data_IF_767201622716
#
_entry.id   IF_767201622716
#
_cell.length_a   1.000
_cell.length_b   1.000
_cell.length_c   1.000
_cell.angle_alpha   90.00
_cell.angle_beta   90.00
_cell.angle_gamma   90.00
#
_symmetry.space_group_name_H-M   'P 1'
#
loop_
_entity.id
_entity.type
_entity.pdbx_description
1 polymer ?
#
# COMPACT_ATOMS: atom_id res chain seq x y z
N UNK A 1 40.28 12.68 -28.34
CA UNK A 1 41.01 11.83 -28.04
C UNK A 1 40.13 10.98 -26.64
N UNK A 2 39.75 10.06 -26.41
CA UNK A 2 39.00 9.57 -25.08
C UNK A 2 39.97 8.42 -25.05
N UNK A 3 40.19 8.36 -23.73
CA UNK A 3 40.81 7.14 -23.60
C UNK A 3 40.34 6.03 -22.94
N UNK A 4 40.17 4.95 -23.94
CA UNK A 4 39.66 3.48 -23.51
C UNK A 4 40.06 2.87 -22.03
N UNK A 5 39.18 2.77 -21.14
CA UNK A 5 39.00 1.97 -20.05
C UNK A 5 39.15 0.66 -20.50
N UNK A 6 40.07 -0.15 -20.10
CA UNK A 6 40.35 -1.81 -20.16
C UNK A 6 39.61 -2.42 -19.32
N UNK A 7 38.91 -3.50 -19.03
CA UNK A 7 38.75 -4.44 -18.08
C UNK A 7 39.70 -5.27 -18.21
N UNK A 8 39.44 -5.72 -17.11
CA UNK A 8 40.68 -6.97 -16.64
C UNK A 8 40.04 -8.47 -16.65
N UNK A 9 40.43 -9.22 -17.38
CA UNK A 9 40.44 -10.71 -18.26
C UNK A 9 39.46 -11.41 -16.70
N UNK A 10 38.54 -11.84 -17.01
CA UNK A 10 37.77 -13.19 -16.39
C UNK A 10 38.87 -14.33 -15.60
N UNK A 11 38.62 -13.65 -14.28
CA UNK A 11 38.42 -15.63 -13.15
C UNK A 11 37.64 -16.18 -13.29
N UNK A 12 37.34 -17.77 -13.90
CA UNK A 12 36.49 -18.52 -14.18
C UNK A 12 36.66 -19.36 -12.62
N UNK A 13 36.53 -19.06 -12.08
CA UNK A 13 36.38 -19.65 -10.51
C UNK A 13 35.39 -20.42 -10.63
N UNK A 14 35.31 -21.74 -10.82
CA UNK A 14 34.46 -22.48 -10.72
C UNK A 14 33.67 -21.73 -8.85
N UNK A 15 32.26 -21.36 -9.18
CA UNK A 15 31.80 -21.40 -7.44
C UNK A 15 31.55 -23.11 -7.44
N UNK A 16 32.02 -24.05 -6.44
CA UNK A 16 31.32 -25.04 -6.00
C UNK A 16 29.60 -24.50 -5.92
N UNK A 17 29.04 -25.91 -6.87
CA UNK A 17 27.64 -25.93 -6.95
C UNK A 17 27.38 -25.88 -5.12
N UNK A 18 27.04 -25.15 -4.62
CA UNK A 18 26.62 -25.68 -3.23
C UNK A 18 24.64 -26.22 -3.66
N UNK A 19 24.91 -27.08 -3.23
CA UNK A 19 23.74 -27.45 -3.31
C UNK A 19 22.77 -26.74 -2.37
N UNK A 20 21.75 -26.25 -2.63
CA UNK A 20 20.56 -25.50 -2.13
C UNK A 20 19.99 -25.83 -1.32
N UNK A 21 20.27 -26.75 -0.11
CA UNK A 21 19.21 -27.79 0.62
C UNK A 21 18.54 -26.67 0.71
N UNK A 22 17.28 -27.32 0.05
CA UNK A 22 15.58 -27.01 -0.06
C UNK A 22 15.52 -27.03 1.17
N UNK A 23 15.33 -25.70 2.10
CA UNK A 23 14.78 -25.23 3.45
C UNK A 23 13.42 -25.36 3.14
N UNK A 24 12.90 -26.41 4.00
CA UNK A 24 11.39 -26.64 4.55
C UNK A 24 10.59 -25.45 4.49
N UNK A 25 9.28 -25.43 3.92
CA UNK A 25 9.12 -24.30 4.04
C UNK A 25 8.60 -23.85 5.50
N UNK A 26 9.00 -22.91 6.48
CA UNK A 26 8.31 -22.68 7.97
C UNK A 26 7.18 -22.57 8.05
N UNK A 27 6.68 -23.35 8.74
CA UNK A 27 5.31 -23.68 9.43
C UNK A 27 4.30 -22.01 9.66
N UNK A 28 5.32 -21.12 9.79
CA UNK A 28 4.11 -19.86 10.03
C UNK A 28 3.73 -19.57 8.60
N UNK A 29 4.28 -19.83 7.68
CA UNK A 29 3.61 -19.58 6.37
C UNK A 29 2.24 -19.92 6.02
N UNK A 30 1.72 -21.20 6.78
CA UNK A 30 0.32 -21.75 6.52
C UNK A 30 -0.40 -20.69 7.48
N UNK A 31 0.07 -19.49 8.64
CA UNK A 31 -0.79 -19.15 9.00
C UNK A 31 -1.00 -17.50 8.93
N UNK A 32 -0.48 -17.26 7.53
CA UNK A 32 -0.15 -15.71 7.01
C UNK A 32 -1.68 -15.66 6.60
N UNK A 33 -2.16 -14.50 6.62
CA UNK A 33 -3.76 -14.19 5.94
C UNK A 33 -3.93 -14.26 4.26
N UNK A 34 -4.87 -14.48 3.64
CA UNK A 34 -5.01 -14.53 2.15
C UNK A 34 -4.68 -13.09 1.66
N UNK A 35 -5.55 -12.09 2.27
CA UNK A 35 -5.55 -10.67 2.05
C UNK A 35 -4.08 -10.09 1.89
N UNK A 36 -4.06 -8.74 1.31
CA UNK A 36 -3.18 -7.62 1.20
C UNK A 36 -2.25 -7.42 2.32
N UNK A 37 -0.94 -7.10 2.48
CA UNK A 37 -0.15 -6.64 3.50
C UNK A 37 1.13 -6.34 3.22
N UNK A 38 1.91 -6.27 4.17
CA UNK A 38 3.46 -6.41 4.33
C UNK A 38 4.09 -7.38 5.07
N UNK A 39 5.32 -8.02 4.84
CA UNK A 39 6.16 -8.97 5.31
C UNK A 39 7.45 -8.40 5.73
N UNK A 40 8.30 -9.03 6.67
CA UNK A 40 9.59 -8.95 6.80
C UNK A 40 9.96 -10.22 6.97
N UNK A 41 10.91 -10.29 6.45
CA UNK A 41 11.82 -11.44 6.86
C UNK A 41 13.63 -11.14 7.70
N UNK A 42 13.44 -12.09 8.76
CA UNK A 42 14.69 -11.48 9.46
C UNK A 42 15.48 -13.40 10.00
N UNK A 43 16.84 -12.86 9.86
CA UNK A 43 17.86 -14.02 10.55
C UNK A 43 17.31 -14.41 12.00
N UNK A 44 18.63 -15.15 12.01
CA UNK A 44 18.65 -15.56 13.61
C UNK A 44 19.01 -14.61 14.49
N UNK A 45 19.67 -13.48 14.25
CA UNK A 45 19.97 -12.08 15.32
C UNK A 45 19.22 -11.05 15.46
N UNK A 46 17.84 -11.35 14.52
CA UNK A 46 16.60 -10.35 14.56
C UNK A 46 16.63 -9.50 13.62
N UNK A 47 17.80 -9.23 12.62
CA UNK A 47 18.11 -7.70 11.85
C UNK A 47 17.06 -8.78 10.66
N UNK A 48 16.93 -7.62 10.24
CA UNK A 48 15.71 -7.66 9.19
C UNK A 48 16.45 -7.86 7.79
N UNK A 49 16.47 -8.93 7.03
CA UNK A 49 16.77 -9.10 5.94
C UNK A 49 16.22 -8.61 4.62
N UNK A 50 14.61 -8.72 4.69
CA UNK A 50 14.01 -8.16 3.49
C UNK A 50 12.85 -7.77 3.58
N UNK A 51 11.94 -6.91 3.18
CA UNK A 51 10.65 -6.17 3.47
C UNK A 51 9.86 -6.56 2.00
N UNK A 52 8.64 -6.66 1.69
CA UNK A 52 8.41 -6.88 0.76
C UNK A 52 6.54 -6.97 1.24
N UNK A 53 5.78 -6.02 -0.14
CA UNK A 53 4.26 -6.36 -0.13
C UNK A 53 3.97 -7.76 -1.28
N UNK A 54 1.92 -7.73 -0.59
CA UNK A 54 1.58 -8.51 -1.59
C UNK A 54 0.24 -8.43 -1.49
N UNK A 55 -0.41 -8.15 -2.60
CA UNK A 55 -1.81 -8.05 -2.72
C UNK A 55 -2.34 -9.81 -1.99
N UNK A 56 -1.87 -10.85 -1.52
CA UNK A 56 -2.14 -11.77 -0.83
C UNK A 56 -0.92 -12.79 -0.20
N UNK A 57 -0.90 -11.94 1.00
CA UNK A 57 0.38 -12.41 1.89
C UNK A 57 0.93 -13.74 2.01
N UNK A 58 -0.26 -15.04 2.26
CA UNK A 58 -0.09 -16.29 2.31
C UNK A 58 1.08 -16.77 0.88
N UNK A 59 0.24 -16.89 -0.19
CA UNK A 59 0.86 -17.44 -1.65
C UNK A 59 2.22 -16.45 -2.16
N UNK A 60 1.94 -15.35 -1.80
CA UNK A 60 3.38 -14.68 -1.76
C UNK A 60 4.74 -14.84 -1.23
N UNK A 61 4.67 -15.17 0.01
CA UNK A 61 5.35 -15.39 0.93
C UNK A 61 5.92 -17.12 0.72
N UNK A 62 5.05 -18.17 0.56
CA UNK A 62 5.34 -19.30 0.07
C UNK A 62 6.15 -19.54 -1.01
N UNK A 63 5.56 -18.13 -1.74
CA UNK A 63 6.37 -18.45 -3.60
C UNK A 63 8.18 -18.71 -3.33
N UNK A 64 8.70 -18.07 -1.75
CA UNK A 64 9.69 -18.60 -1.73
C UNK A 64 10.49 -19.08 -1.21
N UNK A 65 9.74 -20.42 -0.86
CA UNK A 65 10.09 -21.43 -0.78
C UNK A 65 9.71 -22.53 -2.00
N UNK A 66 8.76 -22.13 -2.70
CA UNK A 66 8.37 -23.28 -4.02
C UNK A 66 9.06 -23.07 -5.08
N UNK A 67 10.29 -22.00 -5.58
CA UNK A 67 10.63 -21.84 -6.34
C UNK A 67 10.35 -20.54 -6.53
N UNK A 68 12.48 -19.70 -6.73
CA UNK A 68 12.34 -18.43 -6.84
C UNK A 68 12.25 -18.27 -8.37
N UNK A 69 12.36 -18.55 -9.49
CA UNK A 69 11.93 -18.21 -10.93
C UNK A 69 13.27 -17.00 -11.03
N UNK A 70 13.11 -16.33 -11.71
CA UNK A 70 13.86 -15.21 -11.84
C UNK A 70 14.09 -14.48 -10.64
N UNK A 71 14.07 -14.74 -9.30
CA UNK A 71 14.57 -13.92 -8.13
C UNK A 71 15.67 -14.91 -7.47
N UNK A 72 16.04 -15.70 -8.77
CA UNK A 72 17.04 -16.68 -7.95
C UNK A 72 18.19 -16.36 -7.08
N UNK A 73 18.62 -14.95 -7.38
CA UNK A 73 19.46 -14.31 -6.24
C UNK A 73 19.10 -13.94 -5.24
N UNK A 74 17.75 -13.99 -4.87
CA UNK A 74 17.41 -14.34 -3.28
C UNK A 74 17.12 -15.40 -2.49
N UNK A 75 18.16 -16.46 -3.39
CA UNK A 75 18.43 -17.93 -2.24
C UNK A 75 19.20 -17.56 -1.28
N UNK A 76 20.17 -17.07 -1.65
CA UNK A 76 21.38 -16.57 -0.06
C UNK A 76 20.58 -16.44 0.70
N UNK A 77 19.42 -15.35 1.00
CA UNK A 77 18.69 -14.41 1.86
C UNK A 77 17.87 -15.63 2.41
N UNK A 78 16.65 -16.42 1.70
CA UNK A 78 16.28 -17.20 1.94
C UNK A 78 16.97 -18.35 2.90
N UNK A 79 17.56 -18.69 2.36
CA UNK A 79 18.68 -19.73 3.40
C UNK A 79 19.15 -19.01 4.82
N UNK A 80 18.92 -17.82 5.17
CA UNK A 80 19.08 -16.52 6.30
C UNK A 80 17.83 -16.79 6.81
N UNK A 81 16.31 -17.07 6.16
CA UNK A 81 15.39 -16.88 7.07
C UNK A 81 14.99 -17.53 8.13
N UNK A 82 14.93 -16.80 9.49
CA UNK A 82 14.25 -17.87 10.56
C UNK A 82 13.28 -17.37 11.60
N UNK A 83 12.09 -16.18 10.79
CA UNK A 83 11.76 -15.62 11.48
C UNK A 83 10.97 -14.72 10.43
N UNK A 84 9.80 -15.09 10.40
CA UNK A 84 8.79 -14.20 9.24
C UNK A 84 7.72 -13.35 9.84
N UNK A 85 7.46 -12.20 10.13
CA UNK A 85 6.75 -11.54 10.79
C UNK A 85 5.91 -10.79 9.32
N UNK A 86 4.66 -9.85 9.38
CA UNK A 86 3.62 -9.98 9.00
C UNK A 86 2.50 -8.53 9.22
N UNK A 87 2.50 -7.67 8.31
CA UNK A 87 1.44 -6.48 8.76
C UNK A 87 0.39 -6.77 7.81
N UNK A 88 -1.54 -7.32 7.85
CA UNK A 88 -1.99 -7.38 7.42
C UNK A 88 -2.89 -5.67 7.02
N UNK A 89 -2.99 -5.71 5.99
CA UNK A 89 -4.02 -4.46 5.19
C UNK A 89 -4.98 -4.54 5.17
N UNK A 90 -5.73 -3.49 5.07
CA UNK A 90 -6.93 -3.10 4.26
C UNK A 90 -7.11 -2.81 3.30
N UNK A 91 -6.05 -2.60 2.26
CA UNK A 91 -6.06 -2.89 0.94
C UNK A 91 -4.90 -2.88 0.18
N UNK A 92 -4.56 -3.70 -1.17
CA UNK A 92 -3.45 -3.45 -1.85
C UNK A 92 -2.64 -1.86 -1.67
N UNK A 93 -3.34 -0.82 -1.60
CA UNK A 93 -2.63 0.18 -1.87
C UNK A 93 -2.17 0.53 -0.48
N UNK A 94 -2.75 0.26 0.69
CA UNK A 94 -2.42 0.89 1.97
C UNK A 94 -0.88 0.22 2.22
N UNK A 95 -0.90 -1.71 1.74
CA UNK A 95 0.60 -2.36 1.58
C UNK A 95 1.32 -1.36 0.39
N UNK A 96 1.30 -1.07 -0.36
CA UNK A 96 2.33 -0.57 -1.09
C UNK A 96 3.05 0.90 -0.35
N UNK A 97 1.34 1.25 0.41
CA UNK A 97 2.40 2.67 1.12
C UNK A 97 3.14 2.42 2.56
N UNK A 98 2.60 0.94 3.12
CA UNK A 98 3.64 0.41 4.26
C UNK A 98 5.22 0.04 4.01
N UNK A 99 5.22 -0.57 2.60
CA UNK A 99 6.47 -0.96 1.92
C UNK A 99 6.94 0.49 2.02
N UNK A 100 6.83 0.95 1.34
CA UNK A 100 7.27 2.22 0.68
C UNK A 100 8.03 2.93 2.08
N UNK A 101 6.88 2.97 3.26
CA UNK A 101 7.40 3.95 4.17
C UNK A 101 8.50 3.39 5.44
N UNK A 102 8.13 2.01 5.21
CA UNK A 102 9.27 1.17 6.29
C UNK A 102 10.87 1.30 4.90
N UNK A 103 10.79 1.31 3.68
CA UNK A 103 11.79 0.95 3.16
C UNK A 103 12.85 2.66 3.04
N UNK A 104 11.78 3.51 3.02
CA UNK A 104 12.24 4.95 3.36
C UNK A 104 12.99 5.03 4.29
N UNK A 105 12.38 4.64 5.19
CA UNK A 105 12.91 4.57 6.72
C UNK A 105 14.09 3.37 7.07
N UNK A 106 14.37 2.34 6.66
CA UNK A 106 15.22 1.23 6.90
C UNK A 106 15.09 0.69 5.59
N UNK A 107 16.30 0.74 4.85
CA UNK A 107 16.69 -0.44 3.37
C UNK A 107 17.19 -1.17 4.13
N UNK A 108 16.94 -2.63 4.33
CA UNK A 108 17.50 -3.60 4.48
C UNK A 108 18.32 -4.10 3.34
N UNK A 109 19.18 -5.10 3.46
CA UNK A 109 20.52 -5.32 2.34
C UNK A 109 19.73 -6.34 1.42
N UNK A 110 18.92 -6.64 1.56
CA UNK A 110 18.44 -7.80 0.21
C UNK A 110 17.15 -6.63 -0.40
N UNK A 111 16.79 -5.91 -0.05
CA UNK A 111 16.21 -4.46 -1.18
C UNK A 111 16.90 -3.49 -2.21
N UNK A 112 16.75 -3.62 -3.02
CA UNK A 112 17.52 -2.80 -3.82
C UNK A 112 17.27 -1.55 -3.98
N UNK A 113 16.04 -0.94 -3.75
CA UNK A 113 15.56 0.40 -3.84
C UNK A 113 14.65 1.08 -2.62
N UNK A 114 15.13 2.03 -2.22
CA UNK A 114 14.30 3.04 -1.22
C UNK A 114 13.03 3.48 -1.40
N UNK A 115 11.84 2.83 -0.83
CA UNK A 115 10.68 3.75 -1.70
C UNK A 115 10.23 3.08 -2.36
N UNK A 116 10.15 2.41 -3.51
CA UNK A 116 10.50 2.11 -4.87
C UNK A 116 9.98 3.26 -5.90
N UNK A 117 9.31 2.87 -7.31
CA UNK A 117 9.92 4.19 -8.30
C UNK A 117 8.68 4.78 -8.84
N UNK A 118 7.52 3.85 -7.74
CA UNK A 118 5.94 5.04 -7.97
C UNK A 118 6.51 5.97 -7.63
N UNK A 119 5.73 7.37 -8.25
CA UNK A 119 5.31 8.87 -8.08
C UNK A 119 4.45 8.78 -7.77
N UNK A 120 4.11 9.51 -6.56
CA UNK A 120 3.40 10.25 -5.29
C UNK A 120 2.33 11.52 -6.00
N UNK A 121 0.98 11.17 -6.47
CA UNK A 121 -0.25 11.78 -6.68
C UNK A 121 -0.86 12.35 -5.87
N UNK A 122 -1.45 13.26 -6.62
CA UNK A 122 -3.15 13.64 -5.73
C UNK A 122 -4.16 14.07 -6.70
N UNK A 123 -5.50 13.47 -6.62
CA UNK A 123 -6.46 13.99 -7.39
C UNK A 123 -7.17 15.34 -7.01
N UNK A 124 -6.85 16.44 -7.99
CA UNK A 124 -7.64 17.87 -7.40
C UNK A 124 -8.88 17.95 -7.86
N UNK A 125 -9.77 18.20 -6.99
CA UNK A 125 -11.28 18.77 -7.52
C UNK A 125 -11.38 20.30 -7.49
N UNK A 126 -11.20 20.86 -8.34
CA UNK A 126 -11.27 22.20 -8.40
C UNK A 126 -12.96 22.69 -9.01
N UNK A 127 -13.58 23.53 -7.69
CA UNK A 127 -14.98 24.09 -7.36
C UNK A 127 -15.07 24.98 -8.41
N UNK A 128 -13.88 26.13 -8.66
CA UNK A 128 -13.84 27.12 -9.61
C UNK A 128 -15.23 26.70 -10.71
N UNK A 129 -15.93 27.45 -11.02
CA UNK A 129 -16.84 27.44 -12.20
C UNK A 129 -15.95 27.40 -13.59
N UNK A 130 -14.63 28.14 -13.63
CA UNK A 130 -14.29 28.63 -15.00
C UNK A 130 -13.23 27.40 -14.97
N UNK A 131 -12.90 26.48 -14.07
CA UNK A 131 -11.78 25.39 -13.91
C UNK A 131 -12.37 23.98 -14.73
N UNK A 132 -10.99 23.07 -15.42
CA UNK A 132 -11.79 21.90 -15.23
C UNK A 132 -11.39 21.36 -13.82
N UNK A 133 -12.18 20.49 -13.65
CA UNK A 133 -12.97 19.58 -12.19
C UNK A 133 -12.04 19.22 -11.74
N UNK A 134 -11.55 17.74 -12.24
CA UNK A 134 -10.90 16.84 -11.70
C UNK A 134 -9.18 16.49 -12.57
N UNK A 135 -8.50 16.74 -12.13
CA UNK A 135 -7.13 16.51 -12.36
C UNK A 135 -6.30 15.79 -11.97
N UNK A 136 -5.54 15.04 -11.97
CA UNK A 136 -4.05 13.95 -11.16
C UNK A 136 -3.20 15.45 -11.38
N UNK A 137 -2.60 15.41 -9.86
CA UNK A 137 -1.49 16.66 -9.68
C UNK A 137 -0.64 16.00 -8.99
N UNK A 138 0.66 16.43 -9.42
CA UNK A 138 1.66 15.72 -8.45
C UNK A 138 2.44 16.88 -7.10
N UNK A 139 1.83 17.98 -7.27
CA UNK A 139 1.95 18.60 -5.74
C UNK A 139 0.72 19.15 -5.59
N UNK A 140 0.78 19.92 -4.07
CA UNK A 140 -0.38 20.57 -3.66
C UNK A 140 0.01 21.87 -3.81
N UNK A 141 -0.76 22.52 -4.28
CA UNK A 141 -0.80 24.26 -4.04
C UNK A 141 -1.74 24.83 -3.26
N UNK A 142 -1.69 25.49 -2.01
CA UNK A 142 -2.79 25.71 -1.28
C UNK A 142 -3.55 27.17 -2.33
N UNK A 143 -5.24 26.91 -2.68
CA UNK A 143 -5.98 28.11 -3.35
C UNK A 143 -7.20 27.67 -3.37
N UNK A 144 -8.18 28.75 -3.08
CA UNK A 144 -9.00 28.83 -2.68
C UNK A 144 -10.06 27.80 -3.71
N UNK A 145 -10.91 27.41 -3.23
CA UNK A 145 -12.36 26.46 -4.13
C UNK A 145 -11.75 25.22 -4.54
N UNK A 146 -10.65 24.57 -4.20
CA UNK A 146 -9.59 23.33 -4.27
C UNK A 146 -9.85 22.16 -2.80
N UNK A 147 -10.07 20.64 -3.88
CA UNK A 147 -9.72 20.02 -2.72
C UNK A 147 -8.97 19.26 -3.56
N UNK A 148 -8.08 18.38 -2.08
CA UNK A 148 -6.86 17.47 -2.48
C UNK A 148 -7.25 16.49 -2.04
N UNK A 149 -7.24 14.95 -2.78
CA UNK A 149 -7.54 13.99 -2.35
C UNK A 149 -6.33 12.82 -2.71
N UNK A 150 -5.83 11.69 -2.09
CA UNK A 150 -4.71 10.82 -1.65
C UNK A 150 -3.39 11.20 -0.15
N UNK A 151 -2.60 11.24 -0.22
CA UNK A 151 -1.48 10.60 -1.39
C UNK A 151 -2.05 8.95 -2.22
N UNK A 152 -1.80 9.39 -3.49
CA UNK A 152 -1.45 7.66 -4.17
C UNK A 152 -0.49 7.49 -4.87
N UNK A 153 -0.13 6.11 -4.82
CA UNK A 153 1.37 5.95 -5.44
C UNK A 153 0.44 5.03 -7.07
N UNK A 154 1.77 5.79 -7.92
CA UNK A 154 1.42 5.51 -9.51
C UNK A 154 0.23 6.19 -10.31
N UNK A 155 0.73 6.93 -10.95
CA UNK A 155 0.01 7.75 -11.94
C UNK A 155 -0.92 7.39 -12.86
N UNK A 156 -0.55 5.94 -13.17
CA UNK A 156 -1.43 5.31 -14.22
C UNK A 156 -2.79 4.94 -13.41
N UNK A 157 -3.13 4.09 -12.86
CA UNK A 157 -4.38 3.94 -11.65
C UNK A 157 -4.92 5.21 -11.47
N UNK A 158 -4.39 6.32 -10.89
CA UNK A 158 -4.95 7.45 -10.73
C UNK A 158 -5.77 7.80 -11.67
N UNK A 159 -4.67 8.18 -13.32
CA UNK A 159 -5.71 9.05 -14.47
C UNK A 159 -6.78 8.34 -14.60
N UNK A 160 -6.59 6.43 -14.19
CA UNK A 160 -7.84 6.07 -15.35
C UNK A 160 -9.16 5.87 -14.40
N UNK A 161 -9.04 6.34 -12.57
CA UNK A 161 -9.95 6.54 -11.87
C UNK A 161 -10.21 7.36 -12.15
N UNK A 162 -9.54 8.59 -12.33
CA UNK A 162 -10.22 10.18 -12.48
C UNK A 162 -11.12 10.27 -14.18
N UNK A 163 -10.42 9.00 -14.88
CA UNK A 163 -11.35 8.92 -16.49
C UNK A 163 -12.63 8.59 -16.26
N UNK A 164 -12.78 7.56 -15.18
CA UNK A 164 -14.12 6.82 -14.83
C UNK A 164 -14.93 7.58 -14.56
N UNK A 165 -14.58 8.45 -13.27
CA UNK A 165 -15.06 9.62 -12.74
C UNK A 165 -15.57 10.71 -13.29
N UNK A 166 -14.69 11.18 -14.54
CA UNK A 166 -15.61 12.37 -15.21
C UNK A 166 -15.91 11.72 -16.48
N UNK A 167 -16.25 10.22 -16.53
CA UNK A 167 -17.18 9.70 -17.56
C UNK A 167 -18.56 10.04 -17.15
N UNK A 168 -18.87 9.44 -15.89
CA UNK A 168 -20.12 9.63 -15.06
C UNK A 168 -20.31 10.92 -14.65
N UNK A 169 -19.17 11.58 -14.41
CA UNK A 169 -19.87 12.95 -13.67
C UNK A 169 -18.82 14.31 -14.84
N UNK A 170 -18.90 14.29 -15.75
CA UNK A 170 -18.27 15.39 -16.91
C UNK A 170 -18.68 16.76 -15.96
N UNK A 171 -17.95 17.00 -15.15
CA UNK A 171 -17.87 17.90 -14.91
C UNK A 171 -17.50 19.34 -15.58
N UNK A 172 -16.62 19.29 -16.11
CA UNK A 172 -15.93 20.14 -16.96
C UNK A 172 -16.86 20.58 -17.70
N UNK A 173 -17.73 19.80 -18.68
CA UNK A 173 -18.83 20.28 -19.20
C UNK A 173 -19.90 21.28 -18.37
N UNK A 174 -19.92 21.58 -16.69
CA UNK A 174 -20.95 21.99 -15.90
C UNK A 174 -20.44 23.84 -15.83
N UNK A 175 -19.25 23.99 -16.25
CA UNK A 175 -18.51 25.28 -16.38
C UNK A 175 -19.26 26.35 -16.99
N UNK A 176 -19.34 27.86 -16.22
CA UNK A 176 -19.57 29.53 -16.99
C UNK A 176 -18.67 29.71 -18.03
N UNK A 177 -19.36 30.14 -19.38
CA UNK A 177 -18.49 30.73 -20.08
C UNK A 177 -17.70 29.19 -20.82
N UNK A 178 -18.87 28.50 -21.46
CA UNK A 178 -18.02 27.22 -22.52
C UNK A 178 -18.92 28.08 -23.79
N UNK A 179 -17.88 27.53 -24.36
CA UNK A 179 -17.77 28.26 -26.07
C UNK A 179 -17.91 26.75 -27.56
N UNK A 180 -17.91 27.07 -27.99
CA UNK A 180 -18.07 26.36 -29.15
C UNK A 180 -18.04 25.04 -29.14
N UNK A 181 -17.21 23.85 -29.33
CA UNK A 181 -17.64 22.55 -29.47
C UNK A 181 -17.53 22.01 -27.79
N UNK A 182 -17.06 22.75 -26.45
CA UNK A 182 -17.39 22.74 -25.40
C UNK A 182 -18.80 22.32 -25.25
N UNK A 183 -19.82 23.42 -25.62
CA UNK A 183 -20.77 24.08 -25.56
C UNK A 183 -21.51 23.09 -26.11
N UNK A 184 -21.40 22.15 -27.53
CA UNK A 184 -21.73 21.55 -27.95
C UNK A 184 -22.17 19.94 -27.19
N UNK A 185 -20.96 19.70 -26.71
CA UNK A 185 -20.54 18.48 -25.98
C UNK A 185 -21.41 18.56 -24.64
N UNK A 186 -21.10 19.74 -24.25
CA UNK A 186 -22.45 20.04 -23.01
C UNK A 186 -23.76 19.59 -23.29
N UNK A 187 -24.45 20.28 -24.36
CA UNK A 187 -25.73 19.95 -24.66
C UNK A 187 -25.80 18.74 -25.52
N UNK A 188 -25.04 17.97 -25.92
CA UNK A 188 -24.79 16.58 -26.32
C UNK A 188 -25.16 15.42 -24.99
N UNK A 189 -24.57 15.72 -23.87
CA UNK A 189 -24.45 15.33 -23.16
C UNK A 189 -25.60 15.90 -22.32
N UNK A 190 -26.38 16.56 -22.43
CA UNK A 190 -27.50 16.66 -21.75
C UNK A 190 -27.18 17.39 -19.86
N UNK A 191 -25.75 18.08 -20.28
CA UNK A 191 -25.54 19.09 -18.81
C UNK A 191 -25.05 20.56 -18.84
N UNK A 192 -25.21 20.95 -17.92
CA UNK A 192 -24.89 22.41 -17.55
C UNK A 192 -24.15 22.56 -16.41
N UNK A 193 -24.69 24.04 -16.03
CA UNK A 193 -24.23 24.60 -14.34
C UNK A 193 -24.83 24.35 -13.14
N UNK A 194 -26.46 24.33 -13.81
CA UNK A 194 -27.14 23.16 -12.79
C UNK A 194 -27.06 22.13 -11.95
N UNK A 195 -26.07 20.91 -12.81
CA UNK A 195 -25.72 20.17 -12.19
C UNK A 195 -24.39 19.82 -11.52
N UNK A 196 -23.48 21.35 -11.36
CA UNK A 196 -22.20 21.03 -11.29
C UNK A 196 -22.14 20.95 -9.72
N UNK A 197 -22.98 21.96 -8.64
CA UNK A 197 -23.04 21.26 -7.69
C UNK A 197 -23.50 19.99 -6.95
N UNK A 198 -23.87 19.62 -7.90
CA UNK A 198 -24.56 17.65 -7.64
C UNK A 198 -23.18 17.04 -7.64
N UNK A 199 -22.70 17.14 -8.99
CA UNK A 199 -21.51 16.67 -9.04
C UNK A 199 -20.06 16.86 -8.08
N UNK A 200 -20.40 18.12 -7.74
CA UNK A 200 -19.23 18.36 -6.69
C UNK A 200 -18.93 17.43 -5.39
N UNK A 201 -20.40 17.44 -5.17
CA UNK A 201 -20.82 16.81 -3.90
C UNK A 201 -20.82 15.38 -3.85
N UNK A 202 -21.08 14.37 -4.96
CA UNK A 202 -20.90 13.37 -5.12
C UNK A 202 -19.49 12.96 -5.62
N UNK A 203 -18.50 13.62 -6.43
CA UNK A 203 -17.26 13.14 -6.82
C UNK A 203 -16.65 13.34 -4.64
N UNK A 204 -17.12 14.45 -4.14
CA UNK A 204 -16.46 14.78 -2.74
C UNK A 204 -16.88 13.49 -2.24
N UNK A 205 -17.55 12.73 -2.05
CA UNK A 205 -18.27 11.86 -1.42
C UNK A 205 -17.49 10.22 -1.85
N UNK A 206 -17.61 10.57 -3.25
CA UNK A 206 -16.25 9.27 -3.71
C UNK A 206 -15.49 9.10 -3.31
N UNK A 207 -14.50 10.55 -3.36
CA UNK A 207 -13.34 10.62 -3.10
C UNK A 207 -12.80 10.78 -1.56
N UNK A 208 -13.88 10.45 -0.76
CA UNK A 208 -13.79 10.55 0.60
C UNK A 208 -14.06 8.94 1.00
N UNK A 209 -14.68 8.63 0.34
CA UNK A 209 -14.83 6.97 0.38
C UNK A 209 -15.58 6.61 1.03
N UNK A 210 -16.89 7.46 0.69
CA UNK A 210 -18.52 7.01 1.49
C UNK A 210 -18.95 5.54 0.18
N UNK A 211 -19.41 4.78 1.23
CA UNK A 211 -19.69 3.35 0.57
C UNK A 211 -20.59 3.34 -0.57
N UNK A 212 -21.58 4.66 -0.13
CA UNK A 212 -23.00 4.69 -0.92
C UNK A 212 -22.89 5.18 -2.44
N UNK A 213 -21.78 6.33 -2.17
CA UNK A 213 -21.39 7.27 -3.24
C UNK A 213 -20.26 6.32 -4.67
N UNK A 214 -19.77 5.07 -3.33
CA UNK A 214 -18.36 4.54 -4.59
C UNK A 214 -19.44 3.80 -5.32
N UNK A 215 -20.68 2.71 -4.38
CA UNK A 215 -21.12 1.79 -4.54
C UNK A 215 -22.17 2.26 -5.99
N UNK A 216 -22.50 3.55 -6.36
CA UNK A 216 -23.72 4.27 -7.31
C UNK A 216 -22.78 4.04 -8.15
N UNK A 217 -21.76 4.93 -8.30
CA UNK A 217 -20.82 5.01 -9.80
C UNK A 217 -19.99 3.70 -9.90
N UNK A 218 -19.48 3.16 -9.70
CA UNK A 218 -19.34 1.57 -9.77
C UNK A 218 -20.39 1.36 -10.87
N UNK A 219 -21.64 0.88 -10.23
CA UNK A 219 -23.16 0.76 -10.47
C UNK A 219 -23.43 1.07 -11.66
N UNK A 220 -23.08 2.63 -12.06
CA UNK A 220 -23.48 3.19 -13.29
C UNK A 220 -22.17 2.85 -14.32
N UNK A 221 -20.99 2.75 -13.95
CA UNK A 221 -19.95 2.21 -15.06
C UNK A 221 -20.12 0.83 -15.19
N UNK A 222 -20.60 -0.37 -14.47
CA UNK A 222 -20.88 -1.46 -14.91
C UNK A 222 -21.74 -1.71 -15.74
N UNK A 223 -22.77 -1.19 -15.49
CA UNK A 223 -24.20 -1.09 -16.49
C UNK A 223 -23.38 -0.16 -18.05
N UNK A 224 -22.70 1.01 -18.32
CA UNK A 224 -21.89 1.14 -19.26
C UNK A 224 -20.91 0.11 -19.78
N UNK A 225 -20.49 -0.75 -18.94
CA UNK A 225 -19.51 -1.72 -19.21
C UNK A 225 -20.78 -2.81 -20.47
N UNK A 226 -21.32 -3.36 -19.62
CA UNK A 226 -22.56 -4.44 -20.04
C UNK A 226 -23.13 -4.05 -21.64
N UNK A 227 -23.63 -2.62 -21.86
CA UNK A 227 -24.23 -1.68 -22.92
C UNK A 227 -23.19 -2.04 -23.56
N UNK A 228 -21.49 -1.80 -23.62
CA UNK A 228 -20.64 -1.70 -24.54
C UNK A 228 -20.29 -3.07 -24.87
N UNK A 229 -20.50 -3.92 -24.19
CA UNK A 229 -20.14 -5.75 -24.22
C UNK A 229 -21.44 -5.99 -25.85
N UNK A 230 -22.86 -5.78 -25.23
CA UNK A 230 -24.13 -6.17 -25.66
C UNK A 230 -23.76 -5.28 -27.39
N UNK A 231 -23.45 -4.45 -27.12
CA UNK A 231 -23.11 -3.47 -29.03
C UNK A 231 -21.74 -3.83 -29.48
N UNK A 232 -21.17 -5.35 -28.93
CA UNK A 232 -19.88 -5.94 -29.63
C UNK A 232 -18.46 -4.66 -29.55
N UNK A 233 -18.83 -3.78 -28.30
CA UNK A 233 -17.92 -2.49 -28.70
C UNK A 233 -16.74 -3.00 -26.96
N UNK A 234 -16.20 -4.31 -27.53
CA UNK A 234 -15.36 -5.16 -26.15
C UNK A 234 -14.06 -4.28 -26.03
N UNK A 235 -13.26 -3.57 -26.80
CA UNK A 235 -12.49 -2.81 -26.49
C UNK A 235 -12.93 -1.94 -25.57
N UNK A 236 -14.02 -0.93 -25.57
CA UNK A 236 -14.79 -0.26 -24.96
C UNK A 236 -14.83 -0.29 -23.65
N UNK A 237 -15.70 -1.81 -23.56
CA UNK A 237 -15.97 -2.52 -22.32
C UNK A 237 -14.53 -2.92 -21.45
N UNK A 238 -13.86 -3.24 -22.31
CA UNK A 238 -11.89 -3.96 -21.00
C UNK A 238 -11.60 -2.42 -20.98
N UNK A 239 -11.81 -1.10 -21.61
CA UNK A 239 -11.20 0.03 -20.77
C UNK A 239 -12.37 0.73 -19.86
N UNK A 240 -13.45 0.20 -19.79
CA UNK A 240 -14.01 0.70 -17.94
C UNK A 240 -14.17 -0.65 -17.65
N UNK A 241 -13.33 -1.48 -17.62
CA UNK A 241 -13.25 -2.53 -16.61
C UNK A 241 -12.06 -2.30 -16.19
N UNK A 242 -11.20 -1.68 -16.59
CA UNK A 242 -9.80 -1.58 -16.18
C UNK A 242 -10.10 0.13 -15.37
N UNK A 243 -11.49 0.84 -15.70
CA UNK A 243 -11.35 2.04 -14.93
C UNK A 243 -11.84 1.80 -13.85
N UNK A 244 -13.09 0.21 -13.72
CA UNK A 244 -13.38 0.38 -12.47
C UNK A 244 -12.43 -0.26 -11.14
N UNK A 245 -11.66 -1.30 -11.57
CA UNK A 245 -10.58 -1.49 -11.05
C UNK A 245 -9.72 -0.52 -10.30
N UNK A 246 -9.00 0.11 -10.96
CA UNK A 246 -8.57 1.82 -11.16
C UNK A 246 -9.64 2.50 -9.64
N UNK A 247 -10.76 2.75 -9.91
CA UNK A 247 -11.89 3.33 -9.11
C UNK A 247 -11.91 2.43 -7.63
N UNK A 248 -11.94 1.29 -7.94
CA UNK A 248 -11.79 0.40 -6.78
C UNK A 248 -10.27 0.84 -5.48
N UNK A 249 -9.29 1.18 -6.51
CA UNK A 249 -8.27 1.23 -5.74
C UNK A 249 -7.79 1.85 -5.19
N UNK A 250 -8.71 3.22 -6.00
CA UNK A 250 -8.64 4.63 -5.10
C UNK A 250 -9.38 4.61 -4.10
N UNK A 251 -10.86 4.23 -3.70
CA UNK A 251 -11.51 4.38 -2.95
C UNK A 251 -11.03 2.99 -1.67
N UNK A 252 -10.35 2.56 -2.48
CA UNK A 252 -9.64 1.22 -1.25
C UNK A 252 -9.40 1.94 -0.12
N UNK A 253 -9.67 1.50 1.37
CA UNK A 253 -8.72 1.61 2.53
C UNK A 253 -7.21 1.84 2.62
N UNK A 254 -7.37 2.82 3.09
CA UNK A 254 -5.32 3.65 3.31
C UNK A 254 -5.77 4.35 4.72
N UNK A 255 -4.48 3.75 5.88
CA UNK A 255 -4.35 4.89 6.87
C UNK A 255 -3.54 4.97 6.92
N UNK A 256 -2.31 4.48 6.20
CA UNK A 256 -0.78 4.56 6.53
C UNK A 256 0.21 5.54 6.38
N UNK A 257 -0.67 5.75 5.42
CA UNK A 257 0.27 7.41 4.94
C UNK A 257 -1.33 8.45 4.60
N UNK A 258 -1.06 9.45 5.59
CA UNK A 258 -2.10 10.73 5.47
C UNK A 258 -1.73 12.04 4.83
N UNK A 259 -2.68 12.39 4.61
CA UNK A 259 -2.19 14.21 4.43
C UNK A 259 -2.26 14.91 5.95
N UNK A 260 -2.73 14.51 7.22
CA UNK A 260 -2.45 14.88 7.99
C UNK A 260 -1.14 14.79 8.57
N UNK A 261 -0.60 15.38 9.29
CA UNK A 261 0.77 15.71 10.03
C UNK A 261 0.86 15.09 11.52
N UNK A 262 0.32 14.58 11.86
CA UNK A 262 0.07 13.78 13.00
C UNK A 262 1.46 12.72 13.52
N UNK A 263 1.86 12.68 14.70
CA UNK A 263 2.93 12.45 14.87
C UNK A 263 2.10 11.33 16.37
N UNK A 264 2.21 10.29 16.12
CA UNK A 264 1.81 8.69 17.61
C UNK A 264 2.63 7.69 16.99
N UNK A 265 2.18 7.13 18.58
CA UNK A 265 2.37 5.33 18.37
C UNK A 265 0.95 4.89 18.62
N UNK A 266 0.16 4.18 17.55
CA UNK A 266 -0.67 2.46 17.89
C UNK A 266 0.12 1.55 18.07
N UNK A 267 -0.50 0.70 19.30
CA UNK A 267 -0.07 -0.37 19.98
C UNK A 267 -1.43 -1.50 19.96
N UNK A 268 -0.93 -2.79 19.53
CA UNK A 268 -1.41 -3.77 19.61
C UNK A 268 -1.12 -4.98 20.64
N UNK A 269 -2.20 -5.95 21.09
CA UNK A 269 -1.58 -6.83 22.08
C UNK A 269 -2.15 -8.32 21.98
N UNK A 270 -1.96 -9.32 21.78
CA UNK A 270 -2.17 -10.22 22.09
C UNK A 270 -1.30 -11.91 22.13
N UNK A 271 -1.98 -12.76 22.60
CA UNK A 271 -1.12 -13.53 23.17
C UNK A 271 0.99 -13.44 23.27
N UNK A 272 0.41 -12.68 24.63
CA UNK A 272 2.37 -12.44 24.69
C UNK A 272 2.53 -11.81 23.89
N UNK A 273 2.21 -10.92 22.75
CA UNK A 273 3.19 -10.26 22.08
C UNK A 273 2.54 -8.55 21.47
N UNK A 274 3.36 -7.84 21.79
CA UNK A 274 3.20 -6.21 21.69
C UNK A 274 3.62 -5.83 20.20
N UNK A 275 2.59 -5.50 19.49
CA UNK A 275 2.60 -4.49 17.97
C UNK A 275 2.80 -3.42 18.53
N UNK A 276 4.14 -2.46 17.94
CA UNK A 276 4.00 -1.11 18.16
C UNK A 276 4.70 -0.42 16.47
N UNK A 277 3.32 0.70 16.16
CA UNK A 277 3.23 0.90 14.65
C UNK A 277 3.53 2.63 15.10
N UNK A 278 4.79 3.49 14.77
CA UNK A 278 5.32 4.45 14.74
C UNK A 278 4.45 5.22 13.33
N UNK A 279 3.42 6.13 13.99
CA UNK A 279 3.50 7.09 12.78
C UNK A 279 3.68 8.29 12.81
N UNK A 280 4.83 9.30 11.78
CA UNK A 280 5.65 10.21 11.87
C UNK A 280 4.96 11.17 11.22
N UNK A 281 4.85 12.46 10.93
CA UNK A 281 4.67 13.05 9.52
C UNK A 281 3.07 12.97 8.85
N UNK A 282 1.97 11.85 9.65
CA UNK A 282 1.20 11.27 9.01
C UNK A 282 1.80 10.13 8.15
N UNK A 283 2.55 9.21 8.24
CA UNK A 283 3.57 8.22 7.74
C UNK A 283 3.73 7.48 8.95
N UNK A 284 3.04 6.05 8.82
CA UNK A 284 3.57 4.88 9.33
C UNK A 284 4.92 4.34 8.86
N UNK A 285 5.84 4.95 9.91
CA UNK A 285 7.82 4.77 9.49
C UNK A 285 8.23 3.63 10.09
N UNK A 286 7.80 3.03 11.40
CA UNK A 286 8.27 2.02 12.30
C UNK A 286 7.10 1.10 12.63
N UNK A 287 7.77 -0.01 12.92
CA UNK A 287 6.92 -1.36 12.99
C UNK A 287 7.71 -2.48 13.57
N UNK A 288 7.36 -2.36 15.10
CA UNK A 288 8.01 -3.20 15.73
C UNK A 288 7.58 -4.31 16.39
N UNK A 289 7.40 -5.66 17.35
CA UNK A 289 7.11 -6.68 17.47
C UNK A 289 7.62 -7.18 18.83
N UNK A 290 7.39 -7.46 20.11
CA UNK A 290 7.92 -7.99 20.97
C UNK A 290 7.35 -8.75 22.16
N UNK A 291 7.91 -10.08 22.82
CA UNK A 291 7.25 -10.32 23.98
C UNK A 291 7.25 -9.40 24.64
N UNK A 292 5.92 -9.33 25.27
CA UNK A 292 5.01 -8.40 26.55
C UNK A 292 4.23 -9.10 27.33
N UNK A 293 4.30 -8.98 28.63
CA UNK A 293 3.00 -9.27 29.68
C UNK A 293 2.18 -8.13 29.43
N UNK A 294 1.11 -8.66 29.79
CA UNK A 294 -0.41 -7.59 29.39
C UNK A 294 -0.28 -6.35 30.22
N UNK A 295 0.08 -6.86 31.68
CA UNK A 295 0.20 -5.09 32.48
C UNK A 295 1.20 -4.69 31.95
N UNK A 296 2.39 -4.71 31.65
CA UNK A 296 3.45 -3.81 30.66
C UNK A 296 2.68 -3.12 29.41
N UNK A 297 1.81 -3.98 28.58
CA UNK A 297 1.02 -3.72 27.34
C UNK A 297 -0.14 -2.20 27.65
N UNK A 298 -0.60 -2.44 28.91
CA UNK A 298 -2.15 -1.85 29.45
C UNK A 298 -1.90 -0.18 29.17
N UNK A 299 -0.34 0.78 29.29
CA UNK A 299 0.02 1.85 29.50
C UNK A 299 0.32 2.18 27.65
N UNK A 300 0.59 1.64 26.74
CA UNK A 300 1.22 1.69 25.57
C UNK A 300 -0.26 1.47 24.51
N UNK A 301 -1.02 0.36 25.03
CA UNK A 301 -2.58 0.28 24.54
C UNK A 301 -3.42 1.80 25.33
N UNK A 302 -3.56 2.08 25.98
CA UNK A 302 -4.42 2.92 26.52
C UNK A 302 -3.92 4.50 25.56
N UNK A 303 -3.14 5.07 25.20
CA UNK A 303 -2.53 5.86 23.97
C UNK A 303 -2.81 6.05 22.54
N UNK A 304 -3.43 4.74 22.72
CA UNK A 304 -3.76 4.29 20.91
C UNK A 304 -4.72 5.02 20.33
N UNK A 305 -4.31 5.59 19.31
CA UNK A 305 -5.86 6.25 18.91
C UNK A 305 -6.73 5.61 18.95
N UNK A 306 -7.90 5.72 18.99
CA UNK A 306 -9.35 4.67 18.66
C UNK A 306 -9.29 4.35 17.04
N UNK A 307 -9.32 5.28 16.32
CA UNK A 307 -9.49 4.51 14.22
C UNK A 307 -8.16 3.61 14.38
N UNK A 308 -7.01 3.62 15.33
CA UNK A 308 -5.98 2.87 15.29
C UNK A 308 -6.02 1.07 15.80
N UNK A 309 -6.84 1.18 16.60
CA UNK A 309 -6.53 0.15 17.93
C UNK A 309 -7.53 -1.08 17.19
N UNK A 310 -8.57 -1.39 16.21
CA UNK A 310 -8.56 -2.29 15.32
C UNK A 310 -7.64 -2.42 14.17
N UNK A 311 -6.65 -2.12 13.76
CA UNK A 311 -5.47 -2.21 13.15
C UNK A 311 -4.60 -3.12 13.61
N UNK A 312 -4.33 -2.24 14.98
CA UNK A 312 -3.50 -2.69 15.75
C UNK A 312 -3.40 -4.16 16.54
N UNK A 313 -4.62 -4.09 16.80
CA UNK A 313 -5.14 -5.20 17.75
C UNK A 313 -5.30 -6.57 16.82
N UNK A 314 -5.54 -6.72 15.53
CA UNK A 314 -5.70 -7.80 14.57
C UNK A 314 -4.32 -7.67 13.91
N UNK A 315 -3.10 -6.95 14.15
CA UNK A 315 -2.15 -7.41 13.59
C UNK A 315 -0.78 -8.19 14.57
N UNK A 316 -1.45 -7.31 16.12
CA UNK A 316 -0.95 -8.05 17.27
C UNK A 316 -1.16 -9.16 17.15
N UNK A 317 -2.58 -10.29 16.79
CA UNK A 317 -2.62 -11.50 16.80
C UNK A 317 -2.24 -12.08 16.06
N UNK A 318 -2.29 -11.51 14.77
CA UNK A 318 -1.62 -12.05 13.72
C UNK A 318 0.04 -12.36 14.00
N UNK A 319 0.96 -11.39 14.67
CA UNK A 319 2.06 -11.63 15.13
C UNK A 319 2.07 -12.52 16.27
N UNK A 320 1.29 -12.75 17.08
CA UNK A 320 1.29 -13.73 18.07
C UNK A 320 1.05 -15.37 17.36
N UNK A 321 0.14 -15.40 16.16
CA UNK A 321 0.25 -16.83 15.69
C UNK A 321 1.46 -16.89 14.87
N UNK A 322 2.04 -15.91 14.63
CA UNK A 322 3.31 -16.24 13.56
C UNK A 322 4.52 -16.46 14.78
N UNK A 323 4.62 -16.21 15.71
CA UNK A 323 5.77 -16.23 17.16
C UNK A 323 4.96 -17.73 17.79
N UNK A 324 4.37 -18.15 17.32
CA UNK A 324 3.53 -19.28 18.49
C UNK A 324 3.94 -20.59 17.73
N UNK A 325 4.94 -20.79 17.07
CA UNK A 325 5.14 -21.96 16.05
C UNK A 325 6.93 -22.39 16.30
N UNK A 326 7.35 -21.56 16.56
CA UNK A 326 8.55 -21.93 17.49
C UNK A 326 9.01 -22.13 19.03
N UNK A 327 8.78 -23.76 19.27
CA UNK A 327 9.53 -23.66 21.02
C UNK A 327 9.82 -22.74 21.32
N UNK A 328 9.28 -22.15 22.58
CA UNK A 328 10.09 -21.74 23.71
C UNK A 328 11.86 -22.32 24.38
N UNK A 329 12.85 -21.90 23.50
CA UNK A 329 13.57 -22.17 24.05
C UNK A 329 14.20 -20.90 24.77
N UNK A 330 13.52 -20.97 26.13
CA UNK A 330 14.01 -19.98 27.36
C UNK A 330 15.29 -19.89 27.61
N UNK A 331 16.09 -19.25 26.73
CA UNK A 331 17.46 -18.81 27.01
C UNK A 331 17.48 -18.03 28.16
N UNK A 332 17.86 -19.19 29.50
CA UNK A 332 18.16 -18.45 30.22
C UNK A 332 19.35 -17.19 30.08
N UNK A 333 18.96 -15.52 30.73
CA UNK A 333 19.81 -14.70 30.62
C UNK A 333 20.75 -14.71 32.05
N UNK A 334 22.28 -15.35 31.40
CA UNK A 334 23.14 -15.18 32.89
C UNK A 334 23.40 -14.29 33.13
N UNK A 335 22.67 -14.19 34.17
CA UNK A 335 23.56 -12.69 35.63
C UNK A 335 24.61 -12.75 35.74
N UNK A 336 25.51 -12.24 35.03
CA UNK A 336 27.02 -12.33 35.55
C UNK A 336 27.36 -10.54 36.13
N UNK A 337 27.83 -10.70 37.43
CA UNK A 337 27.94 -10.22 38.25
C UNK A 337 29.19 -9.00 37.99
N UNK A 338 28.92 -8.02 37.72
CA UNK A 338 30.22 -6.47 37.59
C UNK A 338 30.81 -6.75 38.67
N UNK A 339 32.45 -6.44 38.73
CA UNK A 339 33.27 -6.00 39.91
C UNK A 339 33.07 -4.53 40.57
N UNK A 340 32.59 -4.67 42.16
CA UNK A 340 32.74 -3.89 42.88
C UNK A 340 34.30 -3.07 42.88
N UNK A 341 34.20 -1.76 42.22
CA UNK A 341 35.27 -0.91 43.14
C UNK A 341 34.44 0.50 42.72
#
# INVERSE_FOLDING_TARGET
MVPTARFPASHTGLVPAVSLLRREKPAAVARLPGGPGVYRFRDARGTVLYVGRATALRPRVASYWSGLGHRGHLAPMVARVTRIEAVSCDSPHEAAWLERNLLEASLPAWNLTAGGQENVVYILLDERPSAPALTVVRRRQPARQVRYFGPYLGSLRVRQAVAALNRVFPLAYTGTGLRGTQLGLARARRVGPAHREAFLRTLGAVLQRQPEAVARVRGELEQLSRRAAESLAFEFAGRIHGEISALDWVTGPQRVTTMDVGDFDACGWSGGVLVRFGVRGGRLCHWSQRACARSRAASPLAVTPAGWAGFAGRNAELAAALSGGGGCAAGRAGYLPGPEQ
#
